data_IF_520791000700
#
_entry.id   IF_520791000700
#
_cell.length_a   1.000
_cell.length_b   1.000
_cell.length_c   1.000
_cell.angle_alpha   90.00
_cell.angle_beta   90.00
_cell.angle_gamma   90.00
#
_symmetry.space_group_name_H-M   'P 1'
#
loop_
_entity.id
_entity.type
_entity.pdbx_description
1 polymer ?
#
# COMPACT_ATOMS: atom_id res chain seq x y z
N UNK A 1 -69.77 5.54 -9.10
CA UNK A 1 -69.18 4.54 -8.31
C UNK A 1 -68.10 4.62 -8.96
N UNK A 2 -66.83 5.82 -9.03
CA UNK A 2 -65.46 5.88 -9.11
C UNK A 2 -64.49 4.92 -8.45
N UNK A 3 -64.20 4.34 -9.60
CA UNK A 3 -63.37 3.23 -9.09
C UNK A 3 -62.17 3.68 -9.25
N UNK A 4 -61.40 3.88 -7.78
CA UNK A 4 -59.89 4.04 -7.26
C UNK A 4 -59.15 3.42 -7.84
N UNK A 5 -58.47 3.84 -9.33
CA UNK A 5 -57.53 2.91 -10.03
C UNK A 5 -56.48 2.84 -9.01
N UNK A 6 -56.13 1.27 -8.49
CA UNK A 6 -55.21 0.93 -8.20
C UNK A 6 -53.82 1.32 -7.94
N UNK A 7 -53.14 1.61 -6.78
CA UNK A 7 -52.07 2.81 -7.66
C UNK A 7 -51.00 1.80 -8.21
N UNK A 8 -50.50 2.64 -9.14
CA UNK A 8 -49.68 2.06 -10.27
C UNK A 8 -48.52 1.08 -9.46
N UNK A 9 -47.99 0.32 -10.20
CA UNK A 9 -47.02 -0.79 -9.68
C UNK A 9 -45.79 -0.11 -9.49
N UNK A 10 -44.89 -0.36 -8.68
CA UNK A 10 -43.82 -0.16 -8.84
C UNK A 10 -42.70 -0.34 -9.51
N UNK A 11 -42.71 -1.27 -10.46
CA UNK A 11 -42.56 -1.45 -11.49
C UNK A 11 -42.86 -0.02 -12.47
N UNK A 12 -43.94 -0.04 -12.51
CA UNK A 12 -44.62 1.49 -13.69
C UNK A 12 -44.05 2.65 -13.45
N UNK A 13 -43.79 2.84 -11.94
CA UNK A 13 -43.40 3.94 -11.32
C UNK A 13 -41.93 4.62 -11.55
N UNK A 14 -41.57 3.25 -12.07
CA UNK A 14 -39.60 2.45 -12.00
C UNK A 14 -39.67 3.31 -13.37
N UNK A 15 -39.82 2.81 -14.24
CA UNK A 15 -40.00 2.96 -15.45
C UNK A 15 -40.89 3.74 -16.08
N UNK A 16 -41.38 4.62 -15.90
CA UNK A 16 -42.08 6.61 -16.20
C UNK A 16 -40.79 7.62 -15.27
N UNK A 17 -40.27 7.18 -14.30
CA UNK A 17 -39.61 8.41 -13.53
C UNK A 17 -37.77 7.76 -14.40
N UNK A 18 -37.70 9.19 -15.38
CA UNK A 18 -36.60 8.81 -15.86
C UNK A 18 -35.46 8.76 -15.22
N UNK A 19 -35.62 9.38 -14.05
CA UNK A 19 -34.17 9.85 -13.30
C UNK A 19 -33.94 8.12 -12.37
N UNK A 20 -35.12 7.07 -11.73
CA UNK A 20 -34.99 5.91 -11.42
C UNK A 20 -34.72 5.18 -12.42
N UNK A 21 -35.40 5.20 -14.05
CA UNK A 21 -34.70 4.36 -14.78
C UNK A 21 -33.17 4.47 -15.35
N UNK A 22 -33.12 5.68 -15.72
CA UNK A 22 -31.46 5.93 -15.29
C UNK A 22 -30.29 5.30 -14.94
N UNK A 23 -30.82 5.48 -13.12
CA UNK A 23 -30.60 5.06 -11.89
C UNK A 23 -30.47 3.50 -11.90
N UNK A 24 -31.44 2.23 -12.44
CA UNK A 24 -31.55 1.25 -12.61
C UNK A 24 -30.42 0.85 -13.64
N UNK A 25 -30.52 1.52 -15.03
CA UNK A 25 -30.01 1.59 -16.41
C UNK A 25 -28.23 1.17 -15.93
N UNK A 26 -27.74 1.80 -14.59
CA UNK A 26 -26.63 1.73 -14.40
C UNK A 26 -26.40 0.35 -13.76
N UNK A 27 -27.31 -0.43 -13.69
CA UNK A 27 -26.47 -1.53 -12.93
C UNK A 27 -27.21 -2.66 -14.42
N UNK A 28 -26.01 -3.59 -14.66
CA UNK A 28 -26.40 -4.81 -15.49
C UNK A 28 -26.29 -6.08 -14.51
N UNK A 29 -27.44 -6.97 -14.86
CA UNK A 29 -27.61 -7.94 -14.05
C UNK A 29 -27.31 -7.60 -12.52
N UNK A 30 -27.31 -6.48 -11.56
CA UNK A 30 -27.08 -6.35 -10.36
C UNK A 30 -25.30 -5.80 -10.15
N UNK A 31 -24.73 -5.77 -11.46
CA UNK A 31 -23.29 -5.08 -11.19
C UNK A 31 -23.44 -4.04 -11.48
N UNK A 32 -22.53 -3.00 -10.84
CA UNK A 32 -22.77 -1.32 -11.53
C UNK A 32 -21.58 -1.72 -12.67
N UNK A 33 -22.11 -0.78 -13.58
CA UNK A 33 -21.44 -0.65 -14.53
C UNK A 33 -19.98 -0.02 -14.66
N UNK A 34 -19.41 0.81 -13.47
CA UNK A 34 -17.96 0.83 -13.27
C UNK A 34 -17.39 -0.16 -13.22
N UNK A 35 -18.05 -1.35 -12.11
CA UNK A 35 -17.26 -2.87 -12.16
C UNK A 35 -17.27 -3.78 -13.41
N UNK A 36 -18.41 -3.38 -14.29
CA UNK A 36 -18.05 -3.67 -15.80
C UNK A 36 -17.22 -3.00 -16.90
N UNK A 37 -16.58 -1.69 -16.21
CA UNK A 37 -15.98 -1.24 -17.52
C UNK A 37 -14.70 -1.29 -16.82
N UNK A 38 -14.36 -1.83 -15.49
CA UNK A 38 -13.22 -2.19 -14.60
C UNK A 38 -12.62 -3.23 -15.14
N UNK A 39 -13.71 -4.59 -15.47
CA UNK A 39 -13.44 -5.76 -15.91
C UNK A 39 -12.96 -5.73 -17.84
N UNK A 40 -13.52 -5.38 -18.61
CA UNK A 40 -13.51 -4.99 -19.60
C UNK A 40 -12.01 -4.37 -20.09
N UNK A 41 -11.78 -3.09 -19.27
CA UNK A 41 -10.88 -2.58 -19.23
C UNK A 41 -9.13 -3.51 -18.91
N UNK A 42 -9.47 -3.98 -17.83
CA UNK A 42 -8.56 -5.54 -17.56
C UNK A 42 -8.44 -6.07 -18.13
N UNK A 43 -9.68 -6.81 -18.93
CA UNK A 43 -9.55 -7.99 -20.21
C UNK A 43 -8.58 -7.64 -21.22
N UNK A 44 -8.75 -6.17 -21.45
CA UNK A 44 -8.19 -5.56 -22.61
C UNK A 44 -6.60 -5.63 -22.45
N UNK A 45 -5.94 -5.54 -21.30
CA UNK A 45 -4.78 -4.67 -20.69
C UNK A 45 -4.05 -6.32 -20.41
N UNK A 46 -5.20 -7.75 -20.24
CA UNK A 46 -4.03 -8.33 -19.75
C UNK A 46 -4.79 -10.08 -20.65
N UNK A 47 -4.59 -9.62 -22.11
CA UNK A 47 -5.06 -11.00 -22.75
C UNK A 47 -4.88 -12.25 -22.74
N UNK A 48 -3.40 -11.92 -22.14
CA UNK A 48 -2.46 -13.44 -21.65
C UNK A 48 -2.54 -14.10 -20.42
N UNK A 49 -2.64 -13.08 -19.72
CA UNK A 49 -2.94 -13.62 -18.32
C UNK A 49 -4.05 -14.00 -17.70
N UNK A 50 -3.83 -15.57 -16.95
CA UNK A 50 -4.87 -16.31 -16.39
C UNK A 50 -6.00 -15.00 -15.34
N UNK A 51 -7.09 -14.94 -15.10
CA UNK A 51 -8.20 -13.95 -14.93
C UNK A 51 -8.32 -14.66 -13.07
N UNK A 52 -7.66 -15.80 -12.80
CA UNK A 52 -8.12 -16.22 -11.64
C UNK A 52 -6.91 -15.62 -10.48
N UNK A 53 -6.23 -14.56 -9.90
CA UNK A 53 -5.50 -14.00 -9.32
C UNK A 53 -6.42 -13.65 -8.31
N UNK A 54 -5.97 -13.53 -7.11
CA UNK A 54 -6.37 -13.26 -5.92
C UNK A 54 -6.63 -11.55 -5.82
N UNK A 55 -7.75 -11.04 -5.69
CA UNK A 55 -7.85 -9.69 -5.19
C UNK A 55 -7.87 -9.20 -6.36
N UNK A 56 -7.68 -9.23 -7.50
CA UNK A 56 -7.24 -8.59 -8.84
C UNK A 56 -8.54 -7.07 -9.16
N UNK A 57 -9.54 -7.43 -9.21
CA UNK A 57 -10.61 -6.07 -9.10
C UNK A 57 -10.28 -5.02 -7.91
N UNK A 58 -9.86 -5.57 -6.82
CA UNK A 58 -10.01 -4.31 -5.49
C UNK A 58 -8.61 -3.77 -5.96
N UNK A 59 -7.52 -4.37 -6.19
CA UNK A 59 -6.51 -3.94 -6.87
C UNK A 59 -6.14 -3.19 -8.09
N UNK A 60 -6.99 -3.09 -8.81
CA UNK A 60 -7.43 -2.60 -10.43
C UNK A 60 -8.08 -1.59 -9.91
N UNK A 61 -9.06 -1.45 -9.18
CA UNK A 61 -9.45 -0.11 -8.69
C UNK A 61 -8.83 0.67 -8.34
N UNK A 62 -8.33 0.19 -6.54
CA UNK A 62 -7.45 0.95 -6.32
C UNK A 62 -5.97 1.22 -7.26
N UNK A 63 -5.45 0.74 -8.24
CA UNK A 63 -4.92 1.79 -8.56
C UNK A 63 -5.10 2.85 -9.78
N UNK A 64 -6.32 2.81 -9.62
CA UNK A 64 -6.98 3.75 -10.65
C UNK A 64 -7.49 5.13 -9.59
N UNK A 65 -7.19 4.70 -8.32
CA UNK A 65 -7.97 5.57 -7.62
C UNK A 65 -9.43 5.55 -7.55
N UNK A 66 -10.22 4.63 -8.04
CA UNK A 66 -11.67 4.20 -7.96
C UNK A 66 -12.23 3.97 -6.29
N UNK A 67 -12.45 4.71 -5.64
CA UNK A 67 -12.88 4.31 -4.32
C UNK A 67 -14.56 3.82 -4.44
N UNK A 68 -15.10 4.56 -5.61
CA UNK A 68 -16.40 4.31 -5.45
C UNK A 68 -16.54 2.79 -6.07
N UNK A 69 -15.87 2.51 -7.21
CA UNK A 69 -15.66 0.87 -7.35
C UNK A 69 -15.57 0.12 -6.41
N UNK A 70 -14.20 0.52 -5.68
CA UNK A 70 -13.97 -0.36 -4.89
C UNK A 70 -14.84 -0.31 -3.47
N UNK A 71 -15.59 0.59 -3.33
CA UNK A 71 -17.06 -0.02 -2.87
C UNK A 71 -18.09 -0.77 -3.22
N UNK A 72 -18.20 -0.66 -4.91
CA UNK A 72 -19.14 -1.71 -5.00
C UNK A 72 -18.28 -2.72 -5.16
N UNK A 73 -17.42 -3.11 -5.67
CA UNK A 73 -16.81 -4.06 -5.81
C UNK A 73 -16.96 -4.83 -3.98
N UNK A 74 -16.66 -4.48 -2.92
CA UNK A 74 -17.11 -5.45 -1.91
C UNK A 74 -18.24 -4.96 -1.31
N UNK A 75 -19.33 -4.36 -1.87
CA UNK A 75 -21.32 -4.77 -2.16
C UNK A 75 -21.49 -6.46 -2.91
N UNK A 76 -20.73 -6.51 -3.57
CA UNK A 76 -20.12 -7.35 -4.29
C UNK A 76 -20.32 -8.34 -4.26
N UNK A 77 -18.92 -8.42 -2.97
CA UNK A 77 -18.26 -9.87 -2.15
C UNK A 77 -19.40 -9.99 -1.18
N UNK A 78 -19.51 -8.98 -0.46
CA UNK A 78 -20.85 -9.64 0.68
C UNK A 78 -21.54 -10.23 0.11
N UNK A 79 -22.53 -10.07 -1.49
CA UNK A 79 -23.44 -11.11 -1.69
C UNK A 79 -22.94 -12.58 -1.70
N UNK A 80 -23.94 -13.42 -1.71
CA UNK A 80 -23.72 -15.08 -1.67
C UNK A 80 -23.64 -15.06 -3.19
N UNK A 81 -23.95 -14.99 -4.21
CA UNK A 81 -23.67 -15.14 -5.48
C UNK A 81 -22.20 -15.05 -5.92
N UNK A 82 -21.53 -14.31 -5.08
CA UNK A 82 -20.03 -13.87 -5.06
C UNK A 82 -19.04 -14.12 -4.60
N UNK A 83 -19.69 -14.66 -3.40
CA UNK A 83 -18.73 -14.88 -2.24
C UNK A 83 -17.28 -16.02 -2.34
N UNK A 84 -17.60 -16.82 -3.28
CA UNK A 84 -16.65 -17.81 -3.82
C UNK A 84 -15.76 -17.47 -4.47
N UNK A 85 -15.53 -16.20 -5.35
CA UNK A 85 -14.78 -15.33 -6.45
C UNK A 85 -13.97 -14.92 -5.74
N UNK A 86 -12.44 -15.29 -6.03
CA UNK A 86 -11.50 -14.89 -5.37
C UNK A 86 -10.60 -13.81 -5.87
N UNK A 87 -11.41 -13.30 -7.00
CA UNK A 87 -11.00 -12.12 -8.04
C UNK A 87 -11.75 -10.90 -6.98
N UNK A 88 -12.50 -10.98 -5.82
CA UNK A 88 -13.21 -10.23 -5.73
C UNK A 88 -12.53 -10.39 -4.19
N UNK A 89 -11.61 -10.73 -3.86
CA UNK A 89 -10.65 -10.92 -2.46
C UNK A 89 -10.54 -9.64 -2.19
N UNK A 90 -10.14 -8.95 -0.68
CA UNK A 90 -9.78 -8.03 -0.33
C UNK A 90 -8.21 -7.79 0.14
N UNK A 91 -7.36 -9.23 -0.12
CA UNK A 91 -6.01 -9.73 0.23
C UNK A 91 -5.20 -8.82 -0.46
N UNK A 92 -4.56 -8.20 -0.11
CA UNK A 92 -3.45 -7.12 0.11
C UNK A 92 -3.96 -5.77 -0.82
N UNK A 93 -5.42 -5.46 -0.68
CA UNK A 93 -5.68 -4.21 -0.84
C UNK A 93 -4.71 -2.77 -0.27
N UNK A 94 -4.50 -3.14 1.07
CA UNK A 94 -4.23 -2.40 1.88
C UNK A 94 -2.13 -1.80 1.85
N UNK A 95 -2.17 -3.32 1.52
CA UNK A 95 -0.82 -2.76 0.39
C UNK A 95 -0.66 -2.02 -0.85
N UNK A 96 -1.85 -2.48 -1.57
CA UNK A 96 -1.74 -1.99 -2.94
C UNK A 96 -2.03 -0.50 -2.85
N UNK A 97 -3.13 0.39 -1.80
CA UNK A 97 -3.05 1.20 -1.44
C UNK A 97 -1.82 2.39 -1.13
N UNK A 98 -1.30 1.62 0.19
CA UNK A 98 0.11 2.29 0.28
C UNK A 98 1.20 2.55 -0.83
N UNK A 99 0.93 1.16 -2.01
CA UNK A 99 2.02 1.09 -2.53
C UNK A 99 1.72 2.03 -3.94
N UNK A 100 0.49 2.50 -4.23
CA UNK A 100 0.38 3.08 -5.35
C UNK A 100 -0.01 4.71 -5.03
N UNK A 101 -0.04 4.73 -3.59
CA UNK A 101 -0.59 6.26 -3.12
C UNK A 101 -1.75 6.97 -2.93
N UNK A 102 -2.31 5.73 -2.67
CA UNK A 102 -3.94 6.09 -2.68
C UNK A 102 -4.64 6.07 -1.18
N UNK A 103 -4.26 7.43 -1.02
CA UNK A 103 -4.64 7.72 0.66
C UNK A 103 -6.25 7.51 0.79
N UNK A 104 -7.27 7.78 0.06
CA UNK A 104 -8.55 8.10 -0.11
C UNK A 104 -9.05 6.39 -0.05
N UNK A 105 -8.40 5.51 -0.53
CA UNK A 105 -8.76 4.48 -0.77
C UNK A 105 -8.38 3.21 0.58
N UNK A 106 -7.24 3.89 1.16
CA UNK A 106 -6.30 3.40 2.45
C UNK A 106 -7.53 4.14 3.70
N UNK A 107 -7.88 4.86 3.95
CA UNK A 107 -8.88 5.63 4.61
C UNK A 107 -9.83 4.53 4.66
N UNK A 108 -11.34 4.68 3.74
CA UNK A 108 -11.71 3.62 3.15
C UNK A 108 -11.46 2.35 3.63
N UNK A 109 -10.96 1.56 3.69
CA UNK A 109 -10.03 0.34 4.24
C UNK A 109 -10.34 0.05 5.54
N UNK A 110 -9.81 1.58 5.91
CA UNK A 110 -9.73 1.83 7.64
C UNK A 110 -11.06 1.59 8.29
N UNK A 111 -12.21 3.00 7.41
CA UNK A 111 -13.60 2.76 8.05
C UNK A 111 -14.38 1.58 7.84
N UNK A 112 -13.57 0.88 7.22
CA UNK A 112 -14.21 -0.44 6.74
C UNK A 112 -14.19 -1.43 7.59
N UNK A 113 -12.85 -1.38 8.19
CA UNK A 113 -12.18 -2.66 9.07
C UNK A 113 -11.71 -3.65 8.77
N UNK A 114 -10.83 -3.65 6.91
CA UNK A 114 -10.76 -4.48 6.40
C UNK A 114 -8.70 -4.14 6.56
N UNK A 115 -8.61 -3.07 7.18
CA UNK A 115 -6.73 -2.48 7.13
C UNK A 115 -5.77 -3.97 7.07
N UNK A 116 -6.11 -4.96 8.08
CA UNK A 116 -5.63 -6.11 7.13
C UNK A 116 -6.22 -6.95 7.11
N UNK A 117 -7.38 -7.20 6.13
CA UNK A 117 -7.85 -8.16 5.84
C UNK A 117 -7.13 -9.57 6.61
N UNK A 118 -8.37 -10.55 7.41
CA UNK A 118 -7.81 -11.57 8.20
C UNK A 118 -7.22 -12.41 7.33
N UNK A 119 -6.41 -13.07 7.72
CA UNK A 119 -5.50 -14.45 7.22
C UNK A 119 -5.30 -15.19 6.00
N UNK A 120 -4.17 -14.71 5.39
CA UNK A 120 -3.47 -15.43 4.37
C UNK A 120 -2.45 -14.36 3.65
N UNK A 121 -1.43 -14.09 4.02
CA UNK A 121 -0.43 -13.79 3.41
C UNK A 121 0.43 -14.84 4.00
N UNK A 122 1.22 -15.59 2.68
CA UNK A 122 2.33 -16.69 2.89
C UNK A 122 3.59 -16.31 3.40
N UNK A 123 3.63 -15.01 4.34
CA UNK A 123 4.55 -14.98 5.01
C UNK A 123 4.11 -15.43 6.48
N UNK A 124 4.79 -16.36 7.07
CA UNK A 124 4.69 -16.80 8.68
C UNK A 124 4.28 -15.39 9.08
N UNK A 125 3.17 -14.58 10.04
CA UNK A 125 3.36 -14.56 10.51
C UNK A 125 3.33 -15.04 12.20
N UNK A 126 4.84 -15.24 12.26
CA UNK A 126 5.47 -15.81 13.23
C UNK A 126 5.65 -14.50 14.12
N UNK A 127 5.59 -13.96 15.34
CA UNK A 127 5.61 -13.24 16.33
C UNK A 127 5.93 -11.73 16.03
N UNK A 128 4.50 -11.17 17.01
CA UNK A 128 4.56 -10.14 17.57
C UNK A 128 4.84 -8.59 16.70
N UNK A 129 4.56 -9.42 15.73
CA UNK A 129 4.21 -7.77 15.01
C UNK A 129 3.16 -6.58 15.22
N UNK A 130 3.01 -5.93 15.17
CA UNK A 130 1.91 -4.90 15.06
C UNK A 130 1.10 -4.44 13.80
N UNK A 131 -0.31 -4.24 14.01
CA UNK A 131 -0.57 -3.77 12.69
C UNK A 131 0.03 -2.40 12.28
N UNK A 132 0.14 -1.41 13.19
CA UNK A 132 0.85 -0.06 13.22
C UNK A 132 2.59 -0.40 12.26
N UNK A 133 3.37 -1.56 12.99
CA UNK A 133 4.53 -1.63 12.44
C UNK A 133 4.60 -2.02 10.91
N UNK A 134 3.47 -3.16 10.73
CA UNK A 134 3.19 -3.41 8.78
C UNK A 134 2.91 -2.29 8.24
N UNK A 135 2.22 -1.42 8.57
CA UNK A 135 1.74 -0.24 7.31
C UNK A 135 3.28 0.46 7.68
N UNK A 136 4.04 1.10 9.03
CA UNK A 136 4.37 1.33 8.47
C UNK A 136 5.59 1.36 7.61
N UNK A 137 6.15 -0.45 8.08
CA UNK A 137 6.85 -0.58 7.15
C UNK A 137 6.70 -0.67 5.21
N UNK A 138 5.57 -0.69 5.43
CA UNK A 138 4.95 -0.84 3.58
C UNK A 138 5.25 0.86 3.68
N UNK A 139 4.60 1.52 4.10
CA UNK A 139 4.67 3.34 3.84
C UNK A 139 6.03 3.53 3.16
N UNK A 140 7.19 3.21 4.13
CA UNK A 140 8.45 3.57 4.02
C UNK A 140 8.77 2.62 2.81
N UNK A 141 8.55 1.00 2.84
CA UNK A 141 9.24 0.42 1.80
C UNK A 141 8.75 0.96 0.61
N UNK A 142 7.28 1.97 0.37
CA UNK A 142 7.03 2.07 -1.15
C UNK A 142 7.03 3.45 -1.27
N UNK A 143 7.87 4.57 -0.21
CA UNK A 143 7.73 5.62 -0.46
C UNK A 143 8.60 6.03 -1.61
N UNK A 144 9.99 5.81 -1.93
CA UNK A 144 10.20 5.54 -2.82
C UNK A 144 9.49 6.09 -4.42
N UNK A 145 8.68 5.15 -4.63
CA UNK A 145 7.99 5.06 -5.97
C UNK A 145 6.69 5.95 -5.79
N UNK A 146 6.70 6.65 -4.79
CA UNK A 146 5.84 7.88 -4.98
C UNK A 146 6.36 9.60 -5.40
N UNK A 147 5.44 10.24 -5.57
CA UNK A 147 5.76 11.71 -5.77
C UNK A 147 5.64 11.85 -4.36
N UNK A 148 6.27 13.33 -4.23
CA UNK A 148 7.14 14.06 -3.27
C UNK A 148 5.92 14.22 -2.19
N UNK A 149 4.38 15.26 -2.09
CA UNK A 149 3.64 14.62 -0.93
C UNK A 149 3.23 13.51 -0.89
N UNK A 150 2.72 12.87 -1.92
CA UNK A 150 1.92 11.19 -1.48
C UNK A 150 2.60 10.23 -0.76
N UNK A 151 4.00 10.33 -0.43
CA UNK A 151 4.70 9.88 0.14
C UNK A 151 5.02 9.83 2.12
N UNK A 152 4.42 11.54 1.84
CA UNK A 152 4.91 11.97 2.96
C UNK A 152 3.19 11.71 3.53
N UNK A 153 2.71 11.95 2.93
CA UNK A 153 0.89 11.75 3.32
C UNK A 153 0.41 10.52 4.36
N UNK A 154 1.08 9.67 3.24
CA UNK A 154 0.59 8.30 3.85
C UNK A 154 1.49 7.80 5.35
N UNK A 155 2.68 8.50 4.82
CA UNK A 155 3.76 8.14 6.21
C UNK A 155 3.27 9.12 7.37
N UNK A 156 2.67 9.69 7.50
CA UNK A 156 2.35 10.97 8.01
C UNK A 156 0.72 10.28 8.88
N UNK A 157 -0.02 9.90 7.86
CA UNK A 157 -1.59 8.99 8.17
C UNK A 157 -1.54 8.14 9.17
N UNK A 158 -0.55 7.06 8.79
CA UNK A 158 0.15 6.42 9.72
C UNK A 158 0.19 6.29 11.03
N UNK A 159 1.60 7.84 11.26
CA UNK A 159 2.51 8.03 12.04
C UNK A 159 1.30 8.72 13.26
N UNK A 160 0.36 9.59 13.11
CA UNK A 160 -0.92 10.20 13.65
C UNK A 160 -1.78 9.04 14.14
N UNK A 161 -2.01 7.83 13.47
CA UNK A 161 -2.86 7.10 13.70
C UNK A 161 -2.67 5.74 14.78
N UNK A 162 -1.12 5.77 15.24
CA UNK A 162 -1.09 4.75 16.17
C UNK A 162 -0.50 5.79 17.26
N UNK A 163 -0.11 4.83 18.29
CA UNK A 163 1.24 4.77 19.01
C UNK A 163 2.49 5.32 18.72
N UNK A 164 3.57 5.95 18.91
CA UNK A 164 4.77 5.46 18.91
C UNK A 164 5.38 4.57 18.86
N UNK A 165 5.05 3.45 19.86
CA UNK A 165 5.63 2.58 20.33
C UNK A 165 5.19 1.30 19.71
N UNK A 166 4.11 1.34 18.07
CA UNK A 166 3.93 0.53 17.86
C UNK A 166 4.94 0.46 16.63
N UNK A 167 5.55 1.42 16.50
CA UNK A 167 6.86 1.19 15.39
C UNK A 167 7.84 1.82 15.47
N UNK A 168 8.14 0.86 17.01
CA UNK A 168 9.69 1.02 18.03
C UNK A 168 10.44 -0.36 16.90
N UNK A 169 9.61 -1.21 16.62
CA UNK A 169 10.09 -2.62 15.72
C UNK A 169 10.39 -2.58 14.19
N UNK A 170 10.28 -1.28 13.93
CA UNK A 170 10.30 -1.57 12.04
C UNK A 170 11.71 -1.72 11.72
N UNK A 171 11.54 -2.18 10.95
CA UNK A 171 13.16 -2.88 10.40
C UNK A 171 13.88 -1.98 9.76
N UNK A 172 14.82 -2.30 10.17
CA UNK A 172 16.34 -1.61 8.98
C UNK A 172 15.82 -1.83 7.62
N UNK A 173 15.49 -2.96 7.02
CA UNK A 173 15.38 -3.28 5.87
C UNK A 173 14.25 -2.34 4.74
N UNK A 174 13.14 -1.96 5.69
CA UNK A 174 12.30 -1.31 5.17
C UNK A 174 12.57 0.25 5.00
N UNK A 175 13.51 1.02 6.21
CA UNK A 175 14.22 2.04 6.44
C UNK A 175 15.23 1.96 5.01
N UNK A 176 16.39 1.07 4.82
CA UNK A 176 17.13 1.01 3.71
C UNK A 176 16.33 1.17 2.70
N UNK A 177 15.01 1.13 2.18
CA UNK A 177 14.55 1.47 0.87
C UNK A 177 14.08 2.98 0.81
N UNK A 178 13.88 3.57 2.15
CA UNK A 178 13.12 5.09 2.00
C UNK A 178 14.51 6.28 1.57
N UNK A 179 13.44 6.80 1.12
CA UNK A 179 14.37 8.54 0.47
C UNK A 179 14.52 9.44 2.07
N UNK A 180 15.73 9.91 1.42
CA UNK A 180 15.99 11.19 3.03
C UNK A 180 14.71 11.77 3.66
N UNK A 181 13.77 12.28 2.27
CA UNK A 181 12.56 13.11 3.16
C UNK A 181 11.83 12.25 4.30
N UNK A 182 11.74 10.99 4.08
CA UNK A 182 11.20 9.72 4.90
C UNK A 182 11.85 9.99 5.82
N UNK A 183 12.93 9.28 5.93
CA UNK A 183 13.83 9.45 6.84
C UNK A 183 13.94 10.47 7.70
N UNK A 184 13.98 11.13 7.65
CA UNK A 184 13.95 12.63 8.43
C UNK A 184 12.91 13.19 9.10
N UNK A 185 11.76 12.49 7.90
CA UNK A 185 10.11 12.42 8.81
C UNK A 185 10.27 11.37 10.08
N UNK A 186 11.10 10.58 10.13
CA UNK A 186 10.59 9.18 11.12
C UNK A 186 11.39 9.87 12.11
N UNK A 187 13.00 10.49 12.20
CA UNK A 187 13.77 10.81 12.77
C UNK A 187 13.45 11.80 12.80
N UNK A 188 12.66 13.17 12.93
CA UNK A 188 11.96 14.16 13.57
C UNK A 188 11.05 14.26 14.76
N UNK A 189 10.66 12.58 14.71
CA UNK A 189 9.08 12.09 15.09
C UNK A 189 9.52 11.18 16.38
N UNK A 190 10.67 10.75 16.42
CA UNK A 190 11.57 9.55 17.07
C UNK A 190 10.79 7.94 16.84
N UNK A 191 10.29 8.52 15.27
CA UNK A 191 9.72 6.84 15.21
C UNK A 191 10.75 5.70 14.85
N UNK A 192 10.69 4.17 14.91
CA UNK A 192 11.42 3.36 13.99
C UNK A 192 12.70 3.19 14.60
N UNK A 193 13.40 3.85 16.09
CA UNK A 193 14.39 4.03 16.55
C UNK A 193 15.07 2.80 16.67
N UNK A 194 14.30 1.33 16.67
CA UNK A 194 15.51 0.24 16.69
C UNK A 194 15.90 0.09 14.95
N UNK A 195 15.37 0.22 14.38
CA UNK A 195 15.08 0.09 12.82
C UNK A 195 16.51 1.27 12.59
N UNK A 196 16.37 2.41 13.08
CA UNK A 196 17.46 3.08 13.13
C UNK A 196 19.10 2.91 13.68
N UNK A 197 19.01 1.69 14.94
CA UNK A 197 19.98 1.75 15.93
C UNK A 197 20.44 0.22 15.14
N UNK A 198 19.64 -0.45 14.32
CA UNK A 198 20.73 -1.26 13.68
C UNK A 198 21.79 -1.29 13.01
N UNK A 199 22.39 -1.92 13.19
CA UNK A 199 23.89 -1.31 12.07
C UNK A 199 24.52 -1.82 10.46
N UNK A 200 22.82 -3.05 10.47
CA UNK A 200 22.91 -3.30 9.31
C UNK A 200 22.08 -2.44 8.32
N UNK A 201 21.57 -1.22 8.89
CA UNK A 201 20.89 -0.21 7.92
C UNK A 201 21.85 0.40 7.36
N UNK A 202 22.74 0.81 7.35
CA UNK A 202 24.08 1.35 7.00
C UNK A 202 24.25 0.86 6.05
N UNK A 203 24.61 -1.32 6.19
CA UNK A 203 24.86 -1.70 5.46
C UNK A 203 24.15 -1.84 4.26
N UNK A 204 22.90 -2.06 4.03
CA UNK A 204 21.50 -2.24 3.20
C UNK A 204 21.34 -0.84 2.53
N UNK A 205 21.62 -0.34 3.05
CA UNK A 205 21.91 1.69 2.02
C UNK A 205 22.96 1.26 1.44
N UNK A 206 24.08 1.22 1.81
CA UNK A 206 25.53 1.14 0.98
C UNK A 206 25.42 -0.04 -0.19
N UNK A 207 24.87 -1.05 0.18
CA UNK A 207 24.62 -2.40 -0.86
C UNK A 207 23.63 -1.94 -1.65
N UNK A 208 22.53 -0.95 -1.82
CA UNK A 208 21.90 -0.34 -2.99
C UNK A 208 22.46 0.60 -3.38
N UNK A 209 23.64 0.91 -3.03
CA UNK A 209 24.36 2.06 -3.77
C UNK A 209 23.53 3.98 -3.62
N UNK A 210 22.25 3.94 -2.53
CA UNK A 210 22.14 5.08 -2.05
C UNK A 210 23.07 5.94 -1.14
N UNK A 211 23.52 7.06 -2.36
CA UNK A 211 24.64 7.74 -1.92
C UNK A 211 24.05 8.70 -0.94
N UNK A 212 22.57 9.51 -1.53
CA UNK A 212 22.20 10.59 -0.46
C UNK A 212 21.45 9.88 0.60
N UNK A 213 21.18 9.00 0.73
CA UNK A 213 20.87 8.35 2.44
C UNK A 213 21.80 8.16 3.03
N UNK A 214 22.85 7.14 2.47
CA UNK A 214 24.24 6.99 3.09
C UNK A 214 24.79 8.45 3.66
N UNK A 215 24.73 9.53 2.67
CA UNK A 215 25.52 10.71 2.90
C UNK A 215 24.54 11.41 4.58
N UNK A 216 23.34 11.62 4.54
CA UNK A 216 22.31 11.47 5.17
C UNK A 216 22.35 10.81 6.81
N UNK A 217 22.74 9.19 6.86
CA UNK A 217 22.86 8.28 7.94
C UNK A 217 23.89 8.69 8.33
N UNK A 218 25.00 8.67 7.77
CA UNK A 218 26.77 8.96 8.02
C UNK A 218 26.90 9.88 9.05
N UNK A 219 26.56 11.65 8.32
CA UNK A 219 26.33 12.80 8.55
C UNK A 219 25.81 13.04 9.87
N UNK A 220 24.64 12.41 10.38
CA UNK A 220 24.52 12.01 11.77
C UNK A 220 24.82 11.39 12.94
N UNK A 221 25.78 11.00 12.44
CA UNK A 221 26.84 10.34 13.75
C UNK A 221 26.28 8.60 13.86
N UNK A 222 26.57 7.99 12.48
CA UNK A 222 26.29 6.73 12.71
C UNK A 222 27.53 6.33 12.08
N UNK A 223 28.49 6.86 11.77
CA UNK A 223 30.21 6.43 11.26
C UNK A 223 30.73 5.17 11.69
N UNK A 224 30.29 4.95 13.40
CA UNK A 224 31.49 3.82 13.58
C UNK A 224 30.36 2.10 13.69
N UNK A 225 28.90 2.93 12.76
CA UNK A 225 27.92 1.35 12.59
C UNK A 225 28.26 0.63 10.68
N UNK A 226 29.25 1.11 10.58
CA UNK A 226 29.52 0.86 8.73
C UNK A 226 30.32 -0.41 8.84
N UNK A 227 29.70 -1.66 8.51
CA UNK A 227 30.73 -2.89 8.67
C UNK A 227 31.59 -3.09 7.34
N UNK A 228 32.37 -4.71 7.50
CA UNK A 228 32.95 -4.63 5.65
C UNK A 228 32.03 -5.33 4.82
N UNK A 229 31.15 -5.45 5.76
CA UNK A 229 29.87 -6.20 4.63
C UNK A 229 29.14 -5.13 3.90
N UNK A 230 29.19 -4.01 4.46
CA UNK A 230 28.60 -2.71 2.95
C UNK A 230 29.08 -3.04 1.53
N UNK A 231 30.60 -2.75 2.09
CA UNK A 231 31.48 -2.38 1.26
C UNK A 231 31.34 -3.84 0.18
N UNK A 232 31.51 -4.91 0.64
CA UNK A 232 31.90 -6.15 0.06
C UNK A 232 30.08 -6.45 -1.01
N UNK A 233 29.18 -5.94 -0.18
CA UNK A 233 27.82 -5.57 -0.83
C UNK A 233 27.54 -4.61 -1.92
N UNK A 234 28.19 -3.48 -1.73
CA UNK A 234 28.07 -2.06 -2.63
C UNK A 234 29.06 -2.57 -4.04
N UNK A 235 30.35 -3.32 -3.58
CA UNK A 235 31.38 -3.72 -4.81
C UNK A 235 30.84 -5.31 -5.15
N UNK A 236 29.67 -5.72 -4.93
CA UNK A 236 29.25 -7.04 -5.57
C UNK A 236 27.83 -6.53 -6.45
N UNK A 237 27.09 -5.22 -6.27
CA UNK A 237 26.21 -4.69 -6.76
C UNK A 237 26.57 -3.82 -7.81
N UNK A 238 28.01 -3.52 -8.05
CA UNK A 238 28.85 -2.67 -8.91
C UNK A 238 28.51 -0.86 -8.32
N UNK A 239 28.14 -0.84 -7.02
CA UNK A 239 28.29 0.61 -6.62
C UNK A 239 29.41 1.03 -6.01
N UNK A 240 30.45 1.26 -7.10
CA UNK A 240 32.01 1.77 -6.68
C UNK A 240 31.91 3.35 -6.08
N UNK A 241 30.64 4.06 -6.08
CA UNK A 241 30.52 5.01 -5.62
C UNK A 241 30.64 5.09 -4.14
N UNK A 242 30.21 4.01 -3.85
CA UNK A 242 30.09 4.15 -2.06
C UNK A 242 31.53 3.97 -1.22
N UNK A 243 32.37 3.43 -2.27
CA UNK A 243 33.61 2.63 -1.58
C UNK A 243 34.80 4.21 -1.83
N UNK A 244 34.57 5.27 -2.36
CA UNK A 244 34.62 6.48 -2.46
C UNK A 244 34.41 7.32 -1.00
N UNK A 245 33.67 6.87 -0.56
CA UNK A 245 32.69 7.63 1.04
C UNK A 245 34.21 7.56 1.74
N UNK A 246 34.70 9.26 2.47
CA UNK A 246 35.76 8.97 2.83
C UNK A 246 36.06 7.93 4.73
N UNK A 247 34.66 8.15 5.08
CA UNK A 247 34.19 7.52 6.12
C UNK A 247 34.69 5.98 6.22
N UNK A 248 34.40 5.22 4.98
CA UNK A 248 34.76 3.78 4.68
C UNK A 248 36.16 3.29 4.97
N UNK A 249 37.23 4.11 4.56
CA UNK A 249 38.34 3.97 4.80
C UNK A 249 38.68 4.17 6.04
N UNK A 250 38.36 4.59 7.10
CA UNK A 250 38.79 4.57 8.66
C UNK A 250 38.33 2.92 8.97
N UNK A 251 37.43 2.19 8.48
CA UNK A 251 36.84 1.45 8.79
C UNK A 251 38.00 -0.11 8.12
N UNK A 252 38.72 0.49 7.16
CA UNK A 252 39.64 -1.00 6.94
C UNK A 252 40.94 -0.40 8.42
N UNK A 253 41.05 0.49 8.90
CA UNK A 253 42.49 0.66 9.58
C UNK A 253 41.78 0.09 11.18
N UNK A 254 41.18 0.35 11.56
CA UNK A 254 40.75 -0.07 12.82
C UNK A 254 40.66 -1.77 13.04
#
# INVERSE_FOLDING_TARGET
>A
MASAAAPPSAATLVLTNRSLFRLIMVFIDGIPGSVVSLVTDFQRAHVDVPWSFTGVLPRAAIQRGDVETLRHLRRLATTRRFQSRSELALDGATRCAIQFGQLAALQYLDDSGILLGDRNNGENLSDSRTVGETLMGWAIRYSEALETPLRLEIVQWVADKYKPSAFRDVKAEDLSRAGVPVLRFLQGRGLATSGFEDPKLVDLVATRGKMETLTFLLGGGREGKCTTDAMDGAAANGHLEVLAVPLFKLAILA
#
